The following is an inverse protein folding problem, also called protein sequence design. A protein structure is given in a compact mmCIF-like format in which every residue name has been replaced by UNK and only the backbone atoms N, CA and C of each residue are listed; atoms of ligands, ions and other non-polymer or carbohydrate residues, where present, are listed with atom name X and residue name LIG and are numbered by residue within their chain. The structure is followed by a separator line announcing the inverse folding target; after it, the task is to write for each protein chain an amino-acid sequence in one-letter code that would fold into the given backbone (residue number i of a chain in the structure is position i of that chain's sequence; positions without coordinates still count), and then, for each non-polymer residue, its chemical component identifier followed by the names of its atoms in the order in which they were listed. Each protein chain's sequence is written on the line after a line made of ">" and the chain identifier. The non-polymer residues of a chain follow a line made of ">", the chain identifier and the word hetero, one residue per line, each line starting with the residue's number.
data_IF_756720594788
#
_entry.id   IF_756720594788
#
_cell.length_a   1.000
_cell.length_b   1.000
_cell.length_c   1.000
_cell.angle_alpha   90.00
_cell.angle_beta   90.00
_cell.angle_gamma   90.00
#
_symmetry.space_group_name_H-M   'P 1'
#
loop_
_entity.id
_entity.type
_entity.pdbx_description
1 polymer ?
#
# COMPACT_ATOMS: atom_id res chain seq x y z
N UNK A 1 11.65 28.31 -14.95
CA UNK A 1 10.94 26.78 -14.66
C UNK A 1 11.86 25.58 -14.97
N UNK A 2 12.41 24.72 -14.34
CA UNK A 2 12.83 23.38 -14.46
C UNK A 2 11.43 22.72 -15.59
N UNK A 3 12.37 21.72 -16.38
CA UNK A 3 11.35 21.07 -16.80
C UNK A 3 10.73 19.66 -16.12
N UNK A 4 9.38 19.72 -15.60
CA UNK A 4 8.39 18.85 -15.26
C UNK A 4 8.33 17.62 -15.62
N UNK A 5 8.97 17.38 -17.00
CA UNK A 5 9.39 16.17 -17.55
C UNK A 5 10.10 14.99 -16.54
N UNK A 6 11.03 16.08 -15.46
CA UNK A 6 12.67 14.93 -14.95
C UNK A 6 11.29 14.16 -13.59
N UNK A 7 10.04 14.70 -13.51
CA UNK A 7 9.28 13.95 -12.35
C UNK A 7 8.42 12.61 -13.03
N UNK A 8 8.35 12.62 -14.14
CA UNK A 8 7.31 12.12 -15.07
C UNK A 8 7.05 10.69 -14.46
N UNK A 9 8.61 10.09 -13.73
CA UNK A 9 8.57 8.78 -13.27
C UNK A 9 7.53 9.05 -11.83
N UNK A 10 8.52 9.52 -10.58
CA UNK A 10 7.70 9.69 -9.18
C UNK A 10 6.19 10.38 -9.51
N UNK A 11 5.65 11.02 -10.77
CA UNK A 11 4.30 10.95 -10.82
C UNK A 11 3.47 10.01 -11.58
N UNK A 12 4.10 9.15 -12.10
CA UNK A 12 3.75 7.54 -12.42
C UNK A 12 3.77 6.85 -11.60
N UNK A 13 4.57 6.77 -10.57
CA UNK A 13 4.13 5.92 -9.45
C UNK A 13 3.13 6.84 -8.43
N UNK A 14 3.24 7.96 -8.39
CA UNK A 14 2.19 8.30 -7.15
C UNK A 14 0.65 7.86 -7.69
N UNK A 15 0.59 8.09 -9.14
CA UNK A 15 -0.90 7.77 -10.11
C UNK A 15 -1.07 6.57 -9.91
N UNK A 16 -0.18 5.49 -10.07
CA UNK A 16 -0.22 3.81 -10.09
C UNK A 16 -0.58 3.55 -8.47
N UNK A 17 -0.12 4.03 -7.36
CA UNK A 17 0.25 4.26 -5.77
C UNK A 17 -1.32 4.17 -5.45
N UNK A 18 -1.73 5.84 -5.72
CA UNK A 18 -3.45 5.99 -6.01
C UNK A 18 -4.04 4.66 -6.75
N UNK A 19 -4.13 4.91 -8.24
CA UNK A 19 -4.76 3.70 -8.70
C UNK A 19 -5.03 2.29 -7.53
N UNK A 20 -3.82 1.72 -7.63
CA UNK A 20 -3.79 0.30 -6.75
C UNK A 20 -5.05 0.76 -5.02
N UNK A 21 -4.87 1.83 -4.67
CA UNK A 21 -4.95 2.33 -3.35
C UNK A 21 -6.79 2.49 -3.47
N UNK A 22 -7.40 2.94 -4.66
CA UNK A 22 -8.55 3.00 -4.87
C UNK A 22 -9.54 1.60 -5.42
N UNK A 23 -8.93 0.96 -5.59
CA UNK A 23 -8.97 -0.76 -6.49
C UNK A 23 -9.10 -1.39 -5.19
N UNK A 24 -8.42 -1.41 -4.04
CA UNK A 24 -8.56 -1.87 -2.69
C UNK A 24 -9.55 -1.42 -1.74
N UNK A 25 -9.59 -0.22 -1.78
CA UNK A 25 -11.45 0.35 -1.42
C UNK A 25 -12.40 0.10 -2.07
N UNK A 26 -12.66 0.48 -3.32
CA UNK A 26 -13.42 0.24 -4.18
C UNK A 26 -14.26 -0.85 -4.76
N UNK A 27 -13.23 -1.60 -4.78
CA UNK A 27 -13.62 -2.79 -5.94
C UNK A 27 -13.36 -4.21 -5.10
N UNK A 28 -12.04 -4.13 -3.90
CA UNK A 28 -11.81 -5.15 -2.84
C UNK A 28 -12.79 -5.47 -1.42
N UNK A 29 -12.59 -3.78 -1.42
CA UNK A 29 -13.45 -3.85 -0.01
C UNK A 29 -14.91 -3.40 0.07
N UNK A 30 -15.80 -2.54 -0.67
CA UNK A 30 -17.04 -2.53 -0.95
C UNK A 30 -17.48 -3.84 -1.71
N UNK A 31 -16.60 -4.93 -2.96
CA UNK A 31 -16.81 -5.90 -3.30
C UNK A 31 -17.21 -6.73 -2.27
N UNK A 32 -16.16 -7.33 -1.58
CA UNK A 32 -16.28 -8.15 -0.41
C UNK A 32 -17.70 -8.03 0.62
N UNK A 33 -17.62 -6.68 0.54
CA UNK A 33 -18.77 -6.53 1.50
C UNK A 33 -20.34 -6.61 1.16
N UNK A 34 -20.92 -6.36 -0.24
CA UNK A 34 -21.60 -6.47 -0.64
C UNK A 34 -21.35 -7.79 -1.17
N UNK A 35 -20.92 -8.77 -1.28
CA UNK A 35 -20.96 -10.39 -1.50
C UNK A 35 -21.30 -11.18 -0.17
N UNK A 36 -20.88 -10.16 0.94
CA UNK A 36 -21.08 -10.92 1.84
C UNK A 36 -22.35 -10.73 3.04
N UNK A 37 -22.78 -9.14 2.25
CA UNK A 37 -23.89 -9.05 3.04
C UNK A 37 -25.66 -10.14 1.86
N UNK A 38 -25.05 -10.15 0.66
CA UNK A 38 -26.27 -11.53 0.57
C UNK A 38 -26.15 -12.59 0.82
N UNK A 39 -24.63 -13.18 0.86
CA UNK A 39 -24.73 -14.54 1.25
C UNK A 39 -25.19 -14.55 3.14
N UNK A 40 -25.05 -13.57 3.61
CA UNK A 40 -25.51 -13.47 5.16
C UNK A 40 -27.02 -13.73 5.21
N UNK A 41 -27.83 -13.06 3.93
CA UNK A 41 -29.01 -12.75 3.70
C UNK A 41 -29.51 -13.75 3.17
N UNK A 42 -29.12 -14.64 2.53
CA UNK A 42 -29.75 -15.75 1.56
C UNK A 42 -29.46 -17.19 2.84
N UNK A 43 -29.23 -16.69 4.09
CA UNK A 43 -28.56 -17.82 5.40
C UNK A 43 -29.83 -17.67 6.48
N UNK A 44 -30.38 -16.44 6.34
CA UNK A 44 -31.22 -15.51 7.33
C UNK A 44 -30.66 -15.26 8.33
N UNK A 45 -29.37 -14.64 8.42
CA UNK A 45 -28.69 -14.38 9.43
C UNK A 45 -27.96 -12.77 8.79
N UNK A 46 -27.82 -11.74 9.89
CA UNK A 46 -27.82 -10.04 9.16
C UNK A 46 -25.98 -10.34 9.87
N UNK A 47 -25.71 -9.33 8.70
CA UNK A 47 -24.50 -9.22 8.09
C UNK A 47 -24.31 -7.58 8.89
N UNK A 48 -23.31 -8.05 10.07
CA UNK A 48 -22.97 -7.40 10.61
C UNK A 48 -21.60 -6.38 10.42
N UNK A 49 -21.44 -5.42 9.99
CA UNK A 49 -20.42 -5.03 9.39
C UNK A 49 -19.09 -4.26 10.40
N UNK A 50 -19.46 -3.57 11.93
CA UNK A 50 -18.80 -3.25 12.41
C UNK A 50 -18.29 -4.19 13.86
N UNK A 51 -19.38 -5.13 14.04
CA UNK A 51 -18.81 -5.79 15.81
C UNK A 51 -19.39 -7.14 15.09
N UNK A 52 -19.49 -7.63 13.30
CA UNK A 52 -19.39 -9.24 13.09
C UNK A 52 -17.78 -9.50 12.54
N UNK A 53 -17.35 -10.83 13.29
CA UNK A 53 -16.09 -11.19 13.22
C UNK A 53 -16.19 -11.80 12.28
N UNK A 54 -16.39 -11.43 10.79
CA UNK A 54 -16.54 -12.20 9.54
C UNK A 54 -14.92 -12.36 9.09
N UNK A 55 -14.20 -13.38 9.44
CA UNK A 55 -12.63 -13.41 8.90
C UNK A 55 -12.58 -12.74 7.29
N UNK A 56 -13.16 -12.81 6.55
CA UNK A 56 -12.86 -12.04 5.16
C UNK A 56 -13.36 -10.91 4.94
N UNK A 57 -14.00 -10.18 5.94
CA UNK A 57 -14.21 -8.47 5.81
C UNK A 57 -13.01 -8.39 6.48
N UNK A 58 -12.33 -8.71 7.99
CA UNK A 58 -11.35 -8.26 8.32
C UNK A 58 -9.90 -8.52 7.96
N UNK A 59 -10.16 -9.51 7.04
CA UNK A 59 -8.76 -9.25 6.26
C UNK A 59 -8.29 -8.38 5.24
N UNK A 60 -9.69 -8.10 4.37
CA UNK A 60 -9.90 -7.04 3.46
C UNK A 60 -9.52 -5.79 3.90
N UNK A 61 -9.79 -5.11 5.29
CA UNK A 61 -10.22 -4.29 5.93
C UNK A 61 -8.93 -4.03 6.28
N UNK A 62 -7.84 -5.62 6.92
CA UNK A 62 -6.63 -5.38 7.65
C UNK A 62 -5.91 -4.40 5.90
N UNK A 63 -5.93 -5.26 4.63
CA UNK A 63 -5.19 -4.62 3.64
C UNK A 63 -4.80 -3.06 3.47
N UNK A 64 -6.61 -2.81 3.31
CA UNK A 64 -6.80 -1.52 3.03
C UNK A 64 -6.18 -0.52 4.40
N UNK A 65 -6.61 -0.91 5.23
CA UNK A 65 -5.98 -0.04 6.30
C UNK A 65 -4.40 -0.08 6.73
N UNK A 66 -3.98 -1.14 6.07
CA UNK A 66 -2.47 -0.71 6.40
C UNK A 66 -1.57 -0.46 5.47
N UNK A 67 -2.44 -0.45 4.24
CA UNK A 67 -2.02 0.25 3.07
C UNK A 67 -2.36 2.14 2.89
N UNK A 68 -3.00 2.03 4.03
CA UNK A 68 -3.71 3.60 3.94
C UNK A 68 -2.81 4.50 5.32
N UNK A 69 -2.29 3.67 6.02
CA UNK A 69 -1.20 4.11 7.33
C UNK A 69 0.11 3.76 6.83
N UNK A 70 0.58 3.34 5.47
CA UNK A 70 1.97 3.47 4.97
C UNK A 70 2.19 3.93 3.36
N UNK A 71 1.09 4.99 3.37
CA UNK A 71 0.61 5.87 2.03
C UNK A 71 1.60 7.13 2.63
N UNK A 72 0.84 7.59 3.42
CA UNK A 72 1.74 8.95 4.17
C UNK A 72 3.41 9.01 3.91
N UNK A 73 4.10 7.71 4.86
CA UNK A 73 5.03 7.98 4.91
C UNK A 73 6.50 7.32 3.67
N UNK A 74 5.24 6.36 2.71
CA UNK A 74 5.65 6.74 1.11
C UNK A 74 5.50 7.76 0.68
N UNK A 75 4.72 8.23 -0.03
CA UNK A 75 4.79 9.62 -0.57
C UNK A 75 5.26 10.64 -0.65
N UNK A 76 5.22 11.22 0.54
CA UNK A 76 6.36 11.79 1.32
C UNK A 76 7.42 11.72 0.82
N UNK A 77 8.17 10.36 1.26
CA UNK A 77 9.29 9.90 1.24
C UNK A 77 9.98 9.59 0.13
N UNK A 78 8.87 9.43 -1.03
CA UNK A 78 9.10 9.29 -2.54
C UNK A 78 9.81 10.80 -2.95
N UNK A 79 8.99 11.25 -2.84
CA UNK A 79 8.82 13.42 -3.39
C UNK A 79 10.14 13.65 -2.78
N UNK A 80 10.50 13.83 -1.35
CA UNK A 80 11.58 13.97 -0.69
C UNK A 80 12.69 13.53 -1.39
N UNK A 81 12.27 12.32 -1.42
CA UNK A 81 14.07 11.42 -2.59
C UNK A 81 13.96 12.09 -3.81
N UNK A 82 12.93 12.21 -4.43
CA UNK A 82 12.76 12.58 -6.06
C UNK A 82 13.15 14.04 -6.05
N UNK A 83 13.08 14.94 -5.28
CA UNK A 83 13.68 16.46 -5.02
C UNK A 83 15.03 16.28 -5.13
N UNK A 84 15.37 15.84 -3.65
CA UNK A 84 16.84 16.27 -3.40
C UNK A 84 17.78 14.86 -3.85
N UNK A 85 17.58 13.95 -4.15
CA UNK A 85 18.13 12.85 -4.84
C UNK A 85 18.78 12.75 -5.81
N UNK A 86 17.25 11.98 -6.35
CA UNK A 86 17.36 11.34 -7.09
C UNK A 86 15.54 10.64 -7.60
N UNK A 87 15.64 11.47 -9.44
CA UNK A 87 14.23 11.16 -9.81
C UNK A 87 13.72 9.76 -10.32
N UNK A 88 14.95 9.32 -11.01
CA UNK A 88 15.06 7.63 -11.35
C UNK A 88 15.37 6.94 -10.78
N UNK A 89 15.80 6.87 -9.41
CA UNK A 89 16.11 5.76 -8.48
C UNK A 89 14.59 5.90 -7.33
N UNK A 90 14.14 7.10 -7.35
CA UNK A 90 12.51 7.10 -7.31
C UNK A 90 11.89 6.72 -7.42
N UNK A 91 11.70 6.64 -8.78
CA UNK A 91 10.97 5.43 -9.66
C UNK A 91 10.86 3.89 -9.45
N UNK A 92 12.12 4.11 -10.24
CA UNK A 92 12.24 2.43 -9.58
C UNK A 92 11.98 1.57 -8.68
N UNK A 93 12.59 2.30 -7.60
CA UNK A 93 12.40 1.71 -5.82
C UNK A 93 10.85 1.85 -5.40
N UNK A 94 10.03 3.23 -5.64
CA UNK A 94 8.89 3.62 -5.80
C UNK A 94 7.64 2.22 -6.53
N UNK A 95 8.37 2.28 -8.09
CA UNK A 95 7.81 1.19 -8.59
C UNK A 95 7.67 -0.36 -7.98
N UNK A 96 9.28 -0.93 -7.34
CA UNK A 96 8.84 -1.75 -6.37
C UNK A 96 7.88 -1.92 -5.22
N UNK A 97 7.96 -0.76 -4.83
CA UNK A 97 7.29 -0.58 -3.18
C UNK A 97 5.78 -0.93 -3.74
N UNK A 98 4.93 -0.77 -4.69
CA UNK A 98 3.65 -0.93 -5.11
C UNK A 98 3.68 -2.40 -5.60
N UNK A 99 4.53 -2.90 -6.55
CA UNK A 99 4.97 -4.47 -6.58
C UNK A 99 4.45 -5.23 -5.27
N UNK A 100 4.98 -4.76 -4.33
CA UNK A 100 5.40 -5.54 -3.13
C UNK A 100 4.04 -5.53 -2.37
N UNK A 101 3.58 -4.09 -2.35
CA UNK A 101 1.93 -4.31 -1.71
C UNK A 101 1.25 -4.84 -2.66
N UNK A 102 1.03 -4.83 -4.24
CA UNK A 102 0.29 -5.51 -4.58
C UNK A 102 0.22 -7.33 -4.41
N UNK A 103 1.61 -7.96 -3.70
CA UNK A 103 1.59 -9.50 -3.47
C UNK A 103 1.13 -9.63 -1.86
N UNK A 104 1.33 -8.14 -1.24
CA UNK A 104 0.64 -8.34 0.35
C UNK A 104 -0.60 -9.04 0.41
N UNK A 105 -1.96 -8.60 -0.12
CA UNK A 105 -3.22 -8.87 0.19
C UNK A 105 -2.87 -10.75 -0.39
N UNK A 106 -2.68 -10.67 -1.51
CA UNK A 106 -2.41 -12.27 -1.83
C UNK A 106 -1.63 -13.36 -1.05
N UNK A 107 -0.83 -12.59 0.09
CA UNK A 107 0.29 -13.67 1.34
C UNK A 107 -1.11 -13.27 2.25
N UNK A 108 -1.53 -11.95 2.66
CA UNK A 108 -2.26 -12.48 3.62
C UNK A 108 -3.23 -13.31 3.93
N UNK A 109 -4.15 -13.40 2.49
CA UNK A 109 -4.99 -14.43 2.50
C UNK A 109 -6.68 -14.18 2.78
N UNK A 110 -7.62 -14.62 2.33
CA UNK A 110 -8.69 -14.19 2.80
C UNK A 110 -9.03 -14.82 4.22
N UNK A 111 -8.25 -14.85 5.28
CA UNK A 111 -8.88 -15.67 6.54
C UNK A 111 -8.06 -14.81 7.24
N UNK A 112 -7.80 -14.09 8.09
CA UNK A 112 -7.24 -13.38 9.22
C UNK A 112 -6.39 -14.46 9.85
N UNK A 113 -7.12 -15.15 10.80
CA UNK A 113 -6.83 -16.61 11.58
C UNK A 113 -5.87 -17.55 11.09
N UNK A 114 -5.46 -17.60 10.10
CA UNK A 114 -4.70 -18.24 8.48
C UNK A 114 -3.23 -17.68 8.18
N UNK A 115 -3.07 -16.36 8.89
CA UNK A 115 -2.29 -15.35 8.02
C UNK A 115 -1.14 -16.02 8.48
N UNK A 116 -0.27 -16.16 7.20
CA UNK A 116 1.47 -16.47 7.60
C UNK A 116 2.11 -15.29 8.11
N UNK A 117 2.23 -14.99 9.13
CA UNK A 117 3.32 -13.73 9.79
C UNK A 117 4.54 -13.42 8.91
N UNK A 118 5.18 -15.08 8.63
CA UNK A 118 6.27 -14.64 8.64
C UNK A 118 6.48 -14.64 6.55
N UNK A 119 5.47 -15.18 5.55
CA UNK A 119 5.09 -14.83 4.51
C UNK A 119 4.93 -13.19 4.33
N UNK A 120 4.24 -13.14 5.01
CA UNK A 120 3.50 -11.24 5.25
C UNK A 120 5.07 -10.32 5.61
N UNK A 121 5.82 -10.36 6.24
CA UNK A 121 6.87 -9.93 6.60
C UNK A 121 7.76 -9.88 5.35
N UNK A 122 8.01 -11.01 4.47
CA UNK A 122 8.89 -10.98 3.60
C UNK A 122 8.66 -9.70 2.56
N UNK A 123 7.17 -9.37 2.11
CA UNK A 123 7.11 -8.36 1.50
C UNK A 123 6.87 -6.80 2.14
N UNK A 124 6.82 -6.84 3.13
CA UNK A 124 6.68 -5.64 4.49
C UNK A 124 7.94 -5.17 4.93
N UNK A 125 8.88 -5.99 5.09
CA UNK A 125 10.28 -5.34 5.51
C UNK A 125 10.97 -4.91 4.51
N UNK A 126 10.58 -5.12 2.95
CA UNK A 126 11.51 -4.27 1.95
C UNK A 126 10.91 -3.06 1.74
N UNK A 127 9.54 -3.33 1.75
CA UNK A 127 8.87 -2.30 1.86
C UNK A 127 9.33 -0.69 2.63
N UNK A 128 9.80 -1.17 3.92
CA UNK A 128 10.11 -0.10 4.86
C UNK A 128 11.21 0.13 4.75
N UNK A 129 12.16 -0.77 4.24
CA UNK A 129 13.92 -0.64 3.93
C UNK A 129 13.80 0.89 2.64
N UNK A 130 12.69 0.60 1.61
CA UNK A 130 12.65 1.35 0.30
C UNK A 130 12.32 2.87 1.55
N UNK A 131 11.23 3.09 2.04
CA UNK A 131 10.73 3.91 2.86
C UNK A 131 12.07 4.72 3.62
N UNK A 132 12.72 3.90 4.51
CA UNK A 132 13.59 4.62 5.85
C UNK A 132 14.80 4.54 4.36
N UNK A 133 15.21 4.37 3.04
CA UNK A 133 16.57 4.69 2.52
C UNK A 133 15.91 6.19 1.41
N UNK A 134 14.44 6.02 1.00
CA UNK A 134 14.30 7.45 0.35
C UNK A 134 14.63 8.42 1.92
N UNK A 135 13.64 8.53 3.27
CA UNK A 135 14.25 9.49 4.26
C UNK A 135 15.16 9.97 4.74
N UNK A 136 16.30 8.44 4.85
CA UNK A 136 17.78 8.95 5.31
C UNK A 136 18.92 9.08 4.09
N UNK A 137 18.45 8.97 2.60
CA UNK A 137 19.49 9.93 1.47
C UNK A 137 19.28 10.82 1.44
N UNK A 138 16.99 11.53 1.57
CA UNK A 138 16.98 12.96 1.76
C UNK A 138 17.79 13.53 3.20
N UNK A 139 17.58 12.88 3.81
CA UNK A 139 18.39 13.99 4.92
C UNK A 139 19.84 14.33 4.75
N UNK A 140 20.96 12.74 3.98
CA UNK A 140 22.13 12.82 3.88
C UNK A 140 22.11 14.37 3.39
N UNK A 141 21.45 14.69 2.25
CA UNK A 141 21.68 15.30 0.79
C UNK A 141 21.18 17.12 1.53
N UNK A 142 20.25 17.02 2.10
CA UNK A 142 20.30 18.21 2.49
C UNK A 142 21.50 18.98 3.47
N UNK A 143 22.59 17.94 4.16
CA UNK A 143 23.47 18.26 4.95
C UNK A 143 24.79 18.49 4.47
N UNK A 144 24.73 17.79 3.03
CA UNK A 144 25.83 17.79 2.09
C UNK A 144 26.46 16.85 2.79
N UNK A 145 26.06 15.82 3.27
CA UNK A 145 26.89 14.34 3.64
C UNK A 145 27.22 13.80 2.33
N UNK A 146 26.17 13.72 0.88
CA UNK A 146 26.51 13.26 0.05
C UNK A 146 26.27 13.78 -0.96
#
# INVERSE_FOLDING_TARGET
>A
MGDLSQFAGPIAVTCAYLFFWYYLLLVRQRGTKARLAREYEARGQIFDRYFGQDEEMLAVDRVVTNTQEQMVPFLVSLWLFSVTVSTFYATVLGGLYIALRAIYPVLLGKRVSKMNTKRVSLVTMPCYLIVFTFLTASLLSVFHVI
#
